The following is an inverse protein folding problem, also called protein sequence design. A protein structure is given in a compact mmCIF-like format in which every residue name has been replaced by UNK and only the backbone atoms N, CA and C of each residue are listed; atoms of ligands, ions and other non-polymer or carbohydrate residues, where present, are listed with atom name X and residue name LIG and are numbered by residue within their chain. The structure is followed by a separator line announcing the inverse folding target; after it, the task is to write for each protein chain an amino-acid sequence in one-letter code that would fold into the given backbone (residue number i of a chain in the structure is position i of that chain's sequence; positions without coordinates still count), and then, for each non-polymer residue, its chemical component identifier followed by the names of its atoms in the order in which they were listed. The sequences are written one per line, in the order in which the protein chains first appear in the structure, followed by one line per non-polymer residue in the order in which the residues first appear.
data_IF_590988896654
#
_entry.id   IF_590988896654
#
_cell.length_a   1.000
_cell.length_b   1.000
_cell.length_c   1.000
_cell.angle_alpha   90.00
_cell.angle_beta   90.00
_cell.angle_gamma   90.00
#
_symmetry.space_group_name_H-M   'P 1'
#
loop_
_entity.id
_entity.type
_entity.pdbx_description
1 polymer ?
#
# COMPACT_ATOMS: atom_id res chain seq x y z
N UNK A 1 -5.56 17.99 -5.21
CA UNK A 1 -5.02 17.72 -6.17
C UNK A 1 -4.08 16.63 -6.41
N UNK A 2 -4.17 16.12 -7.21
CA UNK A 2 -3.04 14.84 -6.87
C UNK A 2 -2.23 14.90 -7.12
N UNK A 3 -1.29 14.35 -6.05
CA UNK A 3 0.75 14.64 -6.34
C UNK A 3 1.26 13.39 -6.61
N UNK A 4 1.79 13.59 -7.78
CA UNK A 4 2.52 13.10 -8.45
C UNK A 4 3.66 13.31 -8.09
N UNK A 5 5.02 12.14 -7.55
CA UNK A 5 6.00 12.36 -7.09
C UNK A 5 7.27 12.33 -8.36
N UNK A 6 8.11 12.56 -9.08
CA UNK A 6 8.90 12.49 -10.12
C UNK A 6 10.15 12.13 -9.60
N UNK A 7 11.29 11.87 -10.14
CA UNK A 7 12.43 11.55 -9.62
C UNK A 7 13.23 12.52 -8.98
N UNK A 8 13.18 13.86 -9.45
CA UNK A 8 13.94 14.63 -8.38
C UNK A 8 13.36 14.95 -7.10
N UNK A 9 11.90 14.22 -6.70
CA UNK A 9 11.31 14.27 -5.29
C UNK A 9 11.89 13.18 -4.39
N UNK A 10 12.93 12.42 -5.45
CA UNK A 10 13.67 11.13 -4.62
C UNK A 10 14.43 12.09 -3.27
N UNK A 11 15.00 12.88 -3.50
CA UNK A 11 16.49 13.59 -2.97
C UNK A 11 15.65 13.84 -1.45
N UNK A 12 14.64 14.15 -1.63
CA UNK A 12 13.29 14.53 -0.16
C UNK A 12 13.42 13.49 0.80
N UNK A 13 13.48 12.36 0.46
CA UNK A 13 13.02 11.12 1.15
C UNK A 13 14.48 9.80 1.28
N UNK A 14 14.52 9.95 2.76
CA UNK A 14 15.59 9.34 3.74
C UNK A 14 15.11 7.99 4.00
N UNK A 15 16.14 6.59 3.34
CA UNK A 15 15.46 5.04 4.17
C UNK A 15 15.33 5.41 6.11
N UNK A 16 13.97 5.08 6.74
CA UNK A 16 13.58 4.93 7.55
C UNK A 16 14.00 3.40 8.45
N UNK A 17 13.64 2.05 7.67
CA UNK A 17 12.97 1.00 7.81
C UNK A 17 12.97 0.09 6.45
N UNK A 18 12.67 -1.26 7.14
CA UNK A 18 11.94 -1.99 6.20
C UNK A 18 11.25 -3.33 6.53
N UNK A 19 10.27 -3.98 6.35
CA UNK A 19 10.10 -5.04 6.74
C UNK A 19 10.36 -6.19 5.51
N UNK A 20 9.70 -7.35 5.81
CA UNK A 20 9.67 -8.18 4.50
C UNK A 20 8.93 -7.78 3.22
N UNK A 21 7.73 -6.77 3.49
CA UNK A 21 7.14 -6.45 2.55
C UNK A 21 6.74 -5.13 1.84
N UNK A 22 7.31 -4.54 2.95
CA UNK A 22 7.81 -2.62 1.95
C UNK A 22 8.95 -2.16 3.03
N UNK A 23 9.02 -1.19 2.26
CA UNK A 23 10.38 -0.32 2.49
C UNK A 23 10.07 1.09 2.85
N UNK A 24 10.37 1.68 4.00
CA UNK A 24 9.91 2.90 4.73
C UNK A 24 10.62 4.10 4.51
N UNK A 25 10.04 5.22 4.06
CA UNK A 25 11.18 6.56 3.55
C UNK A 25 10.66 7.46 4.68
N UNK A 26 11.42 8.34 5.25
CA UNK A 26 10.99 9.68 5.87
C UNK A 26 11.44 10.80 5.24
N UNK A 27 10.69 11.38 5.13
CA UNK A 27 10.35 12.48 4.29
C UNK A 27 11.55 13.86 5.28
N UNK A 28 12.76 13.90 4.59
CA UNK A 28 13.54 14.87 4.48
C UNK A 28 13.49 16.23 4.40
N UNK A 29 12.72 16.79 3.11
CA UNK A 29 12.68 17.77 1.81
C UNK A 29 12.17 19.27 3.14
N UNK A 30 11.82 20.06 2.29
CA UNK A 30 10.74 21.14 3.03
C UNK A 30 9.72 21.78 2.47
N UNK A 31 8.85 20.88 1.67
CA UNK A 31 7.91 21.00 1.67
C UNK A 31 6.65 21.00 2.88
N UNK A 32 5.87 21.89 3.00
CA UNK A 32 4.62 21.31 4.43
C UNK A 32 3.75 20.47 4.09
N UNK A 33 3.61 20.05 2.40
CA UNK A 33 2.81 18.72 2.63
C UNK A 33 2.71 17.69 3.33
N UNK A 34 4.71 17.36 3.18
CA UNK A 34 4.86 16.01 3.85
C UNK A 34 5.85 16.23 4.93
N UNK A 35 5.84 17.07 5.83
CA UNK A 35 6.71 17.40 6.80
C UNK A 35 6.19 16.38 7.92
N UNK A 36 7.06 15.58 8.21
CA UNK A 36 6.40 14.85 9.41
C UNK A 36 5.64 13.25 8.75
N UNK A 37 5.90 13.13 7.64
CA UNK A 37 5.21 12.32 6.95
C UNK A 37 5.92 11.21 6.56
N UNK A 38 5.88 9.54 6.34
CA UNK A 38 6.81 8.83 5.93
C UNK A 38 5.50 8.12 4.65
N UNK A 39 6.57 7.21 3.66
CA UNK A 39 6.27 6.84 2.19
C UNK A 39 6.57 5.49 2.47
N UNK A 40 5.36 4.54 2.56
CA UNK A 40 5.28 2.67 2.68
C UNK A 40 5.70 2.29 1.22
N UNK A 41 6.67 1.94 0.54
CA UNK A 41 6.22 1.38 -0.82
C UNK A 41 6.49 -0.30 -0.63
N UNK A 42 5.74 -0.81 -1.24
CA UNK A 42 5.80 -1.97 -1.32
C UNK A 42 6.77 -3.17 -2.22
N UNK A 43 7.52 -3.92 -1.79
CA UNK A 43 8.82 -4.58 -2.60
C UNK A 43 8.18 -5.55 -3.69
N UNK A 44 8.80 -5.65 -4.48
CA UNK A 44 8.37 -6.86 -5.22
C UNK A 44 9.90 -8.13 -5.04
N UNK A 45 9.36 -9.40 -4.89
CA UNK A 45 9.72 -10.49 -4.62
C UNK A 45 10.43 -11.28 -6.26
N UNK A 46 11.68 -10.99 -5.88
CA UNK A 46 13.08 -11.63 -7.26
C UNK A 46 12.39 -12.73 -7.68
N UNK A 47 12.33 -13.86 -6.43
CA UNK A 47 12.47 -15.78 -6.21
C UNK A 47 10.90 -16.08 -6.04
N UNK A 48 10.37 -15.99 -6.80
CA UNK A 48 8.76 -16.57 -6.88
C UNK A 48 8.39 -18.00 -6.38
N UNK A 49 8.60 -18.14 -5.07
CA UNK A 49 8.30 -19.52 -4.31
C UNK A 49 6.95 -19.89 -4.58
N UNK A 50 6.39 -20.28 -5.68
CA UNK A 50 5.04 -21.07 -5.73
C UNK A 50 4.71 -20.96 -7.07
N UNK A 51 5.21 -22.43 -8.11
CA UNK A 51 4.18 -22.44 -9.33
C UNK A 51 2.55 -21.65 -9.16
N UNK A 52 2.76 -21.36 -10.03
CA UNK A 52 1.73 -21.05 -11.42
C UNK A 52 2.47 -19.94 -12.25
N UNK A 53 2.05 -21.06 -13.59
CA UNK A 53 3.07 -20.46 -14.48
C UNK A 53 1.98 -18.87 -15.17
N UNK A 54 2.09 -17.58 -14.70
CA UNK A 54 1.43 -16.67 -15.54
C UNK A 54 2.09 -16.02 -14.82
N UNK A 55 2.60 -14.51 -15.93
CA UNK A 55 3.71 -13.45 -15.83
C UNK A 55 3.57 -13.03 -14.23
N UNK A 56 4.92 -12.87 -13.83
CA UNK A 56 4.39 -12.55 -12.43
C UNK A 56 4.27 -10.78 -11.95
N UNK A 57 4.16 -10.04 -13.46
CA UNK A 57 3.65 -8.53 -13.64
C UNK A 57 1.69 -8.37 -13.21
N UNK A 58 1.17 -9.70 -14.00
CA UNK A 58 -0.59 -9.59 -13.93
C UNK A 58 -0.39 -9.50 -12.75
N UNK A 59 -0.38 -10.38 -11.77
CA UNK A 59 -1.36 -11.23 -10.24
C UNK A 59 -0.58 -10.21 -9.60
N UNK A 60 -0.05 -8.85 -9.27
CA UNK A 60 0.59 -8.25 -8.57
C UNK A 60 -0.70 -7.36 -8.27
N UNK A 61 -1.12 -6.72 -8.85
CA UNK A 61 -2.14 -5.89 -9.08
C UNK A 61 -3.55 -5.62 -8.32
N UNK A 62 -4.45 -6.97 -8.52
CA UNK A 62 -5.76 -7.32 -8.44
C UNK A 62 -6.04 -8.44 -7.30
N UNK A 63 -6.96 -8.52 -7.07
CA UNK A 63 -7.19 -9.04 -5.22
C UNK A 63 -7.55 -10.67 -6.63
N UNK A 64 -7.41 -11.93 -5.94
CA UNK A 64 -7.65 -13.33 -6.60
C UNK A 64 -9.47 -13.73 -6.45
N UNK A 65 -10.20 -13.84 -7.67
CA UNK A 65 -11.34 -14.36 -7.43
C UNK A 65 -11.91 -14.96 -5.58
N UNK A 66 -10.71 -15.40 -5.55
CA UNK A 66 -11.18 -15.85 -4.08
C UNK A 66 -11.21 -15.14 -2.92
N UNK A 67 -9.99 -14.26 -3.07
CA UNK A 67 -9.96 -13.38 -2.43
C UNK A 67 -11.39 -12.26 -2.17
N UNK A 68 -11.47 -12.20 -3.74
CA UNK A 68 -12.79 -11.03 -4.08
C UNK A 68 -14.09 -11.97 -2.79
N UNK A 69 -14.11 -13.00 -3.72
CA UNK A 69 -15.42 -13.83 -2.60
C UNK A 69 -15.42 -13.49 -1.13
N UNK A 70 -14.50 -13.90 -0.25
CA UNK A 70 -13.94 -13.66 1.21
C UNK A 70 -14.77 -12.24 1.58
N UNK A 71 -14.12 -11.59 0.52
CA UNK A 71 -14.29 -10.28 1.42
C UNK A 71 -15.27 -9.35 0.41
N UNK A 72 -16.62 -10.03 0.06
CA UNK A 72 -17.98 -9.98 -0.93
C UNK A 72 -18.36 -9.12 0.29
N UNK A 73 -18.76 -8.52 1.36
CA UNK A 73 -19.27 -8.07 2.13
C UNK A 73 -19.12 -6.55 1.97
N UNK A 74 -17.84 -6.68 1.89
CA UNK A 74 -17.13 -5.20 1.85
C UNK A 74 -16.62 -5.16 0.48
N UNK A 75 -17.66 -4.12 -0.40
CA UNK A 75 -17.90 -4.24 -1.46
C UNK A 75 -16.95 -3.57 -2.08
N UNK A 76 -16.40 -2.16 -1.37
CA UNK A 76 -14.78 -0.73 -1.55
C UNK A 76 -13.47 -1.80 -1.91
N UNK A 77 -13.07 -3.06 -1.37
CA UNK A 77 -12.27 -3.65 -1.33
C UNK A 77 -12.49 -4.33 -2.74
N UNK A 78 -13.38 -4.57 -2.50
CA UNK A 78 -13.52 -6.20 -3.74
C UNK A 78 -13.48 -5.43 -5.43
N UNK A 79 -13.97 -3.62 -5.44
CA UNK A 79 -13.81 -3.05 -6.31
C UNK A 79 -12.34 -2.39 -6.54
N UNK A 80 -11.57 -2.39 -5.71
CA UNK A 80 -9.91 -1.59 -5.44
C UNK A 80 -9.46 -1.88 -6.73
N UNK A 81 -8.66 -0.68 -7.70
CA UNK A 81 -8.08 -1.19 -9.29
C UNK A 81 -6.66 -1.65 -8.85
N UNK A 82 -6.34 -1.46 -7.40
CA UNK A 82 -4.74 -1.79 -6.72
C UNK A 82 -4.52 -2.42 -5.49
N UNK A 83 -3.70 -2.90 -5.49
CA UNK A 83 -3.27 -3.88 -3.82
C UNK A 83 -3.10 -2.55 -2.93
N UNK A 84 -2.89 -1.43 -3.08
CA UNK A 84 -2.65 -0.35 -2.16
C UNK A 84 -3.55 0.34 -2.18
N UNK A 85 -4.59 0.66 -2.48
CA UNK A 85 -5.99 0.93 -2.61
C UNK A 85 -6.68 -0.10 -1.65
N UNK A 86 -6.47 -1.37 -1.96
CA UNK A 86 -7.13 -2.56 -1.17
C UNK A 86 -6.66 -2.30 0.38
N UNK A 87 -5.28 -2.53 0.49
CA UNK A 87 -4.85 -2.29 1.85
C UNK A 87 -5.14 -0.87 2.26
N UNK A 88 -5.39 0.18 2.02
CA UNK A 88 -6.37 1.53 2.26
C UNK A 88 -7.19 1.35 2.86
N UNK A 89 -8.45 0.56 1.95
CA UNK A 89 -9.89 0.52 2.72
C UNK A 89 -9.71 -0.54 3.34
N UNK A 90 -8.77 -1.62 3.11
CA UNK A 90 -8.98 -3.01 4.61
C UNK A 90 -8.56 -2.53 6.05
N UNK A 91 -7.94 -1.30 5.83
CA UNK A 91 -7.19 -0.94 7.12
C UNK A 91 -8.37 0.41 7.15
N UNK A 92 -9.22 1.06 6.73
CA UNK A 92 -10.19 1.82 7.06
C UNK A 92 -11.78 1.06 7.75
N UNK A 93 -11.94 0.08 6.47
CA UNK A 93 -13.22 -0.26 6.62
C UNK A 93 -13.11 -1.87 7.43
N UNK A 94 -11.92 -2.66 8.14
CA UNK A 94 -12.28 -3.85 8.52
C UNK A 94 -11.49 -3.09 10.04
N UNK A 95 -10.31 -2.74 9.80
CA UNK A 95 -9.19 -2.64 11.06
C UNK A 95 -9.79 -1.76 11.92
N UNK A 96 -9.83 -0.16 11.22
CA UNK A 96 -10.16 0.89 12.21
C UNK A 96 -11.48 0.75 12.95
N UNK A 97 -12.74 -0.05 12.59
CA UNK A 97 -13.83 -0.47 13.16
C UNK A 97 -13.55 -1.48 14.96
N UNK A 98 -12.40 -1.93 14.71
CA UNK A 98 -12.22 -3.09 15.61
C UNK A 98 -10.93 -2.95 16.71
N UNK A 99 -10.42 -1.63 16.18
CA UNK A 99 -9.37 -1.51 16.65
C UNK A 99 -9.23 -0.11 17.62
N UNK A 100 -10.28 0.65 17.22
CA UNK A 100 -10.66 2.19 17.32
C UNK A 100 -10.06 3.22 16.20
N UNK A 101 -10.43 4.25 15.70
CA UNK A 101 -9.87 5.09 15.10
C UNK A 101 -9.00 6.04 15.18
N UNK A 102 -8.42 6.14 16.27
CA UNK A 102 -7.79 7.02 17.12
C UNK A 102 -6.28 6.41 17.05
N UNK A 103 -5.83 5.11 17.06
CA UNK A 103 -5.23 3.99 16.77
C UNK A 103 -4.38 3.63 15.48
N UNK A 104 -5.62 3.52 14.38
CA UNK A 104 -5.15 3.15 12.93
C UNK A 104 -5.33 4.10 11.95
N UNK A 105 -4.29 4.70 11.79
CA UNK A 105 -4.20 5.70 10.46
C UNK A 105 -4.20 4.53 9.24
N UNK A 106 -5.25 5.07 8.16
CA UNK A 106 -4.85 4.29 7.23
C UNK A 106 -3.89 4.91 6.00
N UNK A 107 -3.40 5.83 6.16
CA UNK A 107 -3.10 6.70 5.10
C UNK A 107 -3.56 7.57 4.24
N UNK A 108 -3.54 7.88 3.53
CA UNK A 108 -3.39 8.63 2.47
C UNK A 108 -3.75 8.71 1.08
#
# INVERSE_FOLDING_TARGET
MEVKLKEKDAADWVYRGEGAANIVLAYAGSSPAFIGKVMRIQKVERNGSSGSGCGARDQLSELTEKEKLLWRETKEIVSSPDREMAKQLYAKHVISPLLGPTHVDAGV
#
